data_IF_710663123457
#
_entry.id   IF_710663123457
#
_cell.length_a   1.000
_cell.length_b   1.000
_cell.length_c   1.000
_cell.angle_alpha   90.00
_cell.angle_beta   90.00
_cell.angle_gamma   90.00
#
_symmetry.space_group_name_H-M   'P 1'
#
loop_
_entity.id
_entity.type
_entity.pdbx_description
1 polymer ?
#
# COMPACT_ATOMS: atom_id res chain seq x y z
N UNK A 1 15.04 47.15 20.65
CA UNK A 1 14.08 47.22 19.52
C UNK A 1 14.96 46.11 18.69
N UNK A 2 16.14 46.13 18.54
CA UNK A 2 17.27 45.42 17.86
C UNK A 2 17.11 44.19 18.41
N UNK A 3 17.40 43.73 20.15
CA UNK A 3 17.73 42.59 20.59
C UNK A 3 16.34 41.97 20.76
N UNK A 4 15.26 42.64 20.62
CA UNK A 4 13.97 41.52 20.23
C UNK A 4 13.81 40.98 19.31
N UNK A 5 13.93 41.61 18.25
CA UNK A 5 14.51 40.88 16.83
C UNK A 5 15.28 40.27 16.65
N UNK A 6 16.26 40.12 17.27
CA UNK A 6 17.15 39.47 17.66
C UNK A 6 17.02 37.66 18.40
N UNK A 7 16.51 37.79 19.41
CA UNK A 7 15.44 37.02 19.86
C UNK A 7 14.40 35.87 19.38
N UNK A 8 13.72 36.87 18.33
CA UNK A 8 12.45 36.07 17.78
C UNK A 8 13.06 35.74 16.44
N UNK A 9 14.52 36.10 15.72
CA UNK A 9 15.22 35.12 14.96
C UNK A 9 15.64 34.27 15.25
N UNK A 10 16.15 33.68 16.58
CA UNK A 10 16.46 32.77 17.30
C UNK A 10 15.94 31.60 17.35
N UNK A 11 14.84 32.42 17.94
CA UNK A 11 13.13 31.59 17.95
C UNK A 11 12.94 30.19 17.32
N UNK A 12 12.71 31.44 16.06
CA UNK A 12 12.45 30.82 14.69
C UNK A 12 13.26 29.97 14.00
N UNK A 13 14.76 29.88 14.64
CA UNK A 13 15.66 29.11 14.09
C UNK A 13 15.42 27.86 15.21
N UNK A 14 15.41 27.79 16.22
CA UNK A 14 14.96 26.64 17.01
C UNK A 14 13.69 25.97 16.82
N UNK A 15 12.73 26.98 16.43
CA UNK A 15 11.73 25.56 16.36
C UNK A 15 11.32 24.59 14.92
N UNK A 16 12.75 25.16 13.96
CA UNK A 16 12.06 24.60 12.51
C UNK A 16 13.26 23.68 12.44
N UNK A 17 14.07 23.24 13.39
CA UNK A 17 14.87 21.95 13.65
C UNK A 17 14.46 20.11 13.96
N UNK A 18 13.25 20.24 14.40
CA UNK A 18 13.47 19.31 15.06
C UNK A 18 12.46 18.10 14.37
N UNK A 19 11.57 18.41 13.29
CA UNK A 19 10.55 17.83 12.41
C UNK A 19 11.16 17.10 11.75
N UNK A 20 12.29 17.93 10.88
CA UNK A 20 13.14 17.19 9.97
C UNK A 20 13.62 16.15 10.15
N UNK A 21 13.91 15.78 11.35
CA UNK A 21 14.90 14.66 11.90
C UNK A 21 14.03 13.18 11.90
N UNK A 22 12.80 13.19 12.00
CA UNK A 22 11.82 12.18 12.60
C UNK A 22 11.58 11.47 10.80
N UNK A 23 11.36 12.31 9.83
CA UNK A 23 11.20 11.86 8.47
C UNK A 23 12.29 12.18 7.94
N UNK A 24 13.23 10.94 7.68
CA UNK A 24 14.54 11.00 6.80
C UNK A 24 14.14 10.88 5.60
N UNK A 25 13.54 11.84 4.91
CA UNK A 25 13.09 12.45 3.37
C UNK A 25 13.57 14.07 3.02
N UNK A 26 13.91 14.34 1.38
CA UNK A 26 14.55 15.32 1.33
C UNK A 26 13.34 16.02 1.49
N UNK A 27 12.34 16.37 1.37
CA UNK A 27 10.75 17.33 1.77
C UNK A 27 9.88 16.18 1.92
N UNK A 28 9.56 17.33 2.92
CA UNK A 28 8.01 16.67 3.99
C UNK A 28 6.75 17.90 3.70
N UNK A 29 5.46 17.35 2.89
CA UNK A 29 4.87 18.17 2.82
C UNK A 29 3.73 17.72 3.99
N UNK A 30 3.04 18.57 4.62
CA UNK A 30 1.91 18.64 5.46
C UNK A 30 0.68 18.34 4.68
N UNK A 31 -0.95 17.59 4.70
CA UNK A 31 -1.73 17.81 3.47
C UNK A 31 -2.75 18.02 4.58
N UNK A 32 -2.65 19.13 4.30
CA UNK A 32 -4.50 19.67 4.93
C UNK A 32 -5.72 18.53 4.22
N UNK A 33 -6.52 17.81 4.87
CA UNK A 33 -7.70 17.02 4.14
C UNK A 33 -8.42 17.83 4.86
N UNK A 34 -9.82 18.64 4.29
CA UNK A 34 -10.94 19.09 4.98
C UNK A 34 -11.59 17.97 5.58
N UNK A 35 -12.29 18.40 6.47
CA UNK A 35 -13.20 17.53 7.28
C UNK A 35 -14.52 17.50 6.55
N UNK A 36 -14.70 18.51 5.54
CA UNK A 36 -15.78 17.63 4.93
C UNK A 36 -15.71 17.26 3.48
N UNK A 37 -16.31 15.74 3.69
CA UNK A 37 -16.31 15.75 2.84
C UNK A 37 -17.01 15.13 1.33
N UNK A 38 -17.05 14.87 -0.13
CA UNK A 38 -18.34 14.96 -0.60
C UNK A 38 -18.55 13.55 -0.33
N UNK A 39 -20.06 13.19 -0.10
CA UNK A 39 -20.66 11.52 -0.37
C UNK A 39 -20.61 10.70 -1.26
N UNK A 40 -19.83 9.95 -1.91
CA UNK A 40 -20.29 8.73 -2.82
C UNK A 40 -21.02 7.42 -2.29
N UNK A 41 -22.23 7.96 -3.38
CA UNK A 41 -23.39 6.68 -3.33
C UNK A 41 -22.99 5.64 -3.70
N UNK A 42 -23.08 4.93 -3.16
CA UNK A 42 -23.13 2.87 -3.86
C UNK A 42 -24.15 2.87 -4.87
N UNK A 43 -23.74 2.52 -6.31
CA UNK A 43 -24.35 2.02 -7.64
C UNK A 43 -24.54 0.44 -7.71
N UNK A 44 -23.72 -0.40 -6.66
CA UNK A 44 -24.03 -1.54 -6.90
C UNK A 44 -23.81 -2.18 -6.27
N UNK A 45 -24.00 -3.52 -5.92
CA UNK A 45 -23.28 -4.65 -4.65
C UNK A 45 -23.18 -6.18 -5.33
N UNK A 46 -21.82 -6.02 -5.71
CA UNK A 46 -21.52 -7.55 -6.01
C UNK A 46 -21.45 -8.87 -4.59
N UNK A 47 -21.93 -10.00 -4.59
CA UNK A 47 -22.33 -10.73 -3.64
C UNK A 47 -22.38 -12.02 -3.66
N UNK A 48 -22.17 -12.48 -4.54
CA UNK A 48 -21.28 -13.67 -5.20
C UNK A 48 -20.77 -14.34 -5.32
N UNK A 49 -19.41 -13.85 -4.55
CA UNK A 49 -17.88 -14.16 -4.43
C UNK A 49 -17.69 -14.39 -2.76
N UNK A 50 -17.01 -15.33 -2.61
CA UNK A 50 -17.11 -15.51 -1.07
C UNK A 50 -15.43 -15.46 -0.88
N UNK A 51 -15.00 -15.22 0.73
CA UNK A 51 -13.89 -15.34 1.08
C UNK A 51 -12.84 -13.98 0.28
N UNK A 52 -13.19 -13.11 0.18
CA UNK A 52 -12.74 -11.87 -1.12
C UNK A 52 -11.56 -11.59 -0.01
N UNK A 53 -10.85 -11.47 -0.42
CA UNK A 53 -9.51 -11.38 0.11
C UNK A 53 -8.76 -9.50 -0.39
N UNK A 54 -8.87 -9.00 -1.54
CA UNK A 54 -8.60 -7.97 -2.06
C UNK A 54 -9.16 -7.93 -3.68
N UNK A 55 -9.05 -6.74 -4.23
CA UNK A 55 -9.72 -6.34 -5.41
C UNK A 55 -8.36 -5.54 -6.33
N UNK A 56 -7.94 -6.23 -7.14
CA UNK A 56 -6.65 -5.15 -8.12
C UNK A 56 -7.70 -4.79 -9.38
N UNK A 57 -7.26 -3.79 -10.42
CA UNK A 57 -8.08 -3.30 -11.85
C UNK A 57 -6.75 -3.95 -12.45
N UNK A 58 -7.21 -4.35 -13.83
CA UNK A 58 -6.59 -4.60 -15.15
C UNK A 58 -7.48 -3.91 -16.15
N UNK A 59 -7.24 -2.78 -16.71
CA UNK A 59 -7.85 -2.27 -17.76
C UNK A 59 -9.56 -2.13 -17.47
N UNK A 60 -10.03 -2.95 -18.31
CA UNK A 60 -11.83 -3.02 -17.87
C UNK A 60 -11.92 -4.29 -17.11
N UNK A 61 -11.10 -4.48 -16.15
CA UNK A 61 -11.29 -5.62 -15.58
C UNK A 61 -10.87 -5.65 -14.06
N UNK A 62 -11.92 -5.97 -13.16
CA UNK A 62 -11.37 -6.10 -11.83
C UNK A 62 -11.15 -7.46 -11.38
N UNK A 63 -10.27 -7.42 -10.72
CA UNK A 63 -9.40 -8.86 -10.16
C UNK A 63 -9.91 -9.14 -8.61
N UNK A 64 -10.36 -10.13 -8.80
CA UNK A 64 -11.08 -10.28 -7.03
C UNK A 64 -9.63 -11.17 -6.82
N UNK A 65 -9.51 -11.23 -5.82
CA UNK A 65 -8.46 -12.26 -4.74
C UNK A 65 -9.07 -12.54 -3.90
N UNK A 66 -9.08 -14.06 -3.73
CA UNK A 66 -10.13 -14.80 -2.56
C UNK A 66 -9.08 -16.15 -1.83
N UNK A 67 -9.52 -15.93 -0.63
CA UNK A 67 -8.98 -17.26 0.30
C UNK A 67 -9.19 -18.64 0.09
N UNK A 68 -10.75 -18.90 -0.43
CA UNK A 68 -11.50 -20.01 -0.61
C UNK A 68 -11.93 -19.84 -1.89
N UNK A 69 -12.43 -20.98 -2.34
CA UNK A 69 -13.31 -21.57 -3.29
C UNK A 69 -12.25 -22.06 -4.13
N UNK A 70 -12.66 -22.67 -5.68
CA UNK A 70 -11.76 -23.16 -6.56
C UNK A 70 -9.99 -22.55 -7.30
N UNK A 71 -10.60 -21.45 -7.25
CA UNK A 71 -9.90 -20.32 -7.64
C UNK A 71 -9.29 -19.21 -6.91
N UNK A 72 -7.53 -18.90 -6.75
CA UNK A 72 -7.11 -18.03 -6.21
C UNK A 72 -7.75 -16.22 -7.07
N UNK A 73 -7.98 -16.63 -8.42
CA UNK A 73 -8.11 -14.88 -8.84
C UNK A 73 -9.74 -15.17 -9.73
N UNK A 74 -10.54 -14.02 -9.29
CA UNK A 74 -11.94 -14.43 -10.46
C UNK A 74 -11.76 -12.99 -11.21
N UNK A 75 -11.86 -12.67 -12.23
CA UNK A 75 -12.02 -11.84 -13.55
C UNK A 75 -13.59 -11.55 -13.11
N UNK A 76 -13.79 -10.05 -13.41
CA UNK A 76 -15.35 -9.62 -13.15
C UNK A 76 -15.03 -8.34 -14.55
N UNK A 77 -15.69 -8.36 -15.57
CA UNK A 77 -16.33 -7.82 -16.05
C UNK A 77 -16.29 -6.88 -15.91
N UNK A 78 -16.24 -5.68 -15.86
CA UNK A 78 -16.92 -4.17 -14.65
C UNK A 78 -18.22 -3.79 -15.95
N UNK A 79 -18.38 -3.99 -17.55
CA UNK A 79 -19.56 -3.69 -18.12
C UNK A 79 -20.59 -4.39 -18.21
N UNK A 80 -20.45 -5.85 -17.77
CA UNK A 80 -21.87 -6.90 -17.32
C UNK A 80 -22.12 -7.23 -15.80
N UNK A 81 -21.16 -6.75 -15.00
CA UNK A 81 -21.15 -6.97 -13.45
C UNK A 81 -20.56 -8.88 -12.93
N UNK A 82 -20.46 -9.79 -14.28
CA UNK A 82 -20.37 -11.01 -14.12
C UNK A 82 -18.84 -11.28 -14.02
N UNK A 83 -18.58 -12.69 -13.76
CA UNK A 83 -17.36 -13.57 -13.08
C UNK A 83 -17.26 -13.93 -14.89
N UNK A 84 -16.19 -13.60 -15.62
CA UNK A 84 -16.03 -14.42 -16.69
C UNK A 84 -15.07 -15.25 -16.85
N UNK A 85 -14.07 -15.32 -15.65
CA UNK A 85 -13.31 -16.39 -15.45
C UNK A 85 -12.28 -16.33 -13.78
N UNK A 86 -12.19 -17.83 -13.95
CA UNK A 86 -10.96 -17.69 -13.03
C UNK A 86 -9.92 -18.63 -12.94
N UNK A 87 -8.79 -18.76 -12.27
CA UNK A 87 -7.26 -19.33 -12.33
C UNK A 87 -6.67 -19.30 -11.29
N UNK A 88 -5.72 -19.68 -10.88
CA UNK A 88 -4.68 -19.93 -9.97
C UNK A 88 -5.50 -20.67 -9.17
N UNK A 89 -4.67 -22.04 -8.63
CA UNK A 89 -4.89 -22.94 -7.51
C UNK A 89 -3.73 -22.87 -6.32
N UNK A 90 -4.01 -23.63 -5.29
CA UNK A 90 -3.20 -24.09 -4.37
C UNK A 90 -2.65 -25.76 -4.79
N UNK A 91 -1.44 -25.52 -5.18
CA UNK A 91 -0.85 -26.79 -5.13
C UNK A 91 0.44 -27.02 -5.90
N UNK A 92 1.01 -28.18 -6.17
CA UNK A 92 2.42 -28.29 -6.92
C UNK A 92 2.98 -28.07 -8.07
N UNK A 93 2.33 -27.98 -9.19
CA UNK A 93 2.67 -27.52 -10.39
C UNK A 93 3.13 -26.20 -10.76
N UNK A 94 4.15 -26.22 -11.70
CA UNK A 94 4.21 -24.76 -12.31
C UNK A 94 3.43 -23.40 -12.51
N UNK A 95 2.13 -23.50 -12.72
CA UNK A 95 1.04 -23.36 -12.83
C UNK A 95 0.36 -22.95 -11.32
N UNK A 96 0.60 -23.20 -10.64
CA UNK A 96 -0.07 -23.62 -9.28
C UNK A 96 0.92 -22.93 -7.93
N UNK A 97 0.16 -22.05 -6.82
CA UNK A 97 0.59 -21.61 -5.71
C UNK A 97 1.19 -21.91 -4.82
N UNK A 98 2.26 -22.21 -4.07
CA UNK A 98 2.10 -23.09 -3.18
C UNK A 98 1.59 -23.03 -1.78
N UNK A 99 0.90 -21.19 -1.85
CA UNK A 99 -0.09 -20.96 -0.72
C UNK A 99 -0.94 -19.78 -1.31
N UNK A 100 -1.91 -19.33 -0.75
CA UNK A 100 -3.27 -18.16 -1.55
C UNK A 100 -1.52 -17.01 -0.88
N UNK A 101 -1.41 -16.20 -2.26
CA UNK A 101 -0.38 -15.28 -2.52
C UNK A 101 -0.94 -14.61 -1.09
N UNK A 102 0.18 -13.41 -0.83
CA UNK A 102 -0.06 -12.28 0.03
C UNK A 102 0.50 -10.91 -0.36
N UNK A 103 1.44 -10.92 -1.51
CA UNK A 103 1.56 -9.93 -2.33
C UNK A 103 1.14 -10.31 -4.08
N UNK A 104 0.59 -9.41 -4.17
CA UNK A 104 0.51 -9.13 -5.93
C UNK A 104 -0.09 -7.76 -6.23
N UNK A 105 0.23 -7.84 -7.82
CA UNK A 105 -0.06 -6.16 -8.07
C UNK A 105 0.29 -6.57 -9.87
N UNK A 106 -0.34 -5.08 -10.77
CA UNK A 106 -0.49 -5.18 -11.90
C UNK A 106 0.73 -4.38 -12.57
N UNK A 107 0.99 -4.65 -13.59
CA UNK A 107 2.56 -3.55 -13.81
C UNK A 107 2.21 -4.08 -15.16
N UNK A 108 2.80 -2.68 -16.18
CA UNK A 108 2.57 -2.97 -17.81
C UNK A 108 3.71 -2.88 -18.17
N UNK A 109 4.15 -4.30 -18.86
CA UNK A 109 6.38 -4.18 -19.08
C UNK A 109 5.76 -3.58 -20.48
N UNK A 110 5.06 -3.95 -21.29
CA UNK A 110 4.74 -3.60 -23.11
C UNK A 110 3.57 -2.83 -22.89
N UNK A 111 3.50 -2.06 -23.75
CA UNK A 111 2.45 -1.12 -24.12
C UNK A 111 1.02 -1.85 -24.41
N UNK A 112 0.36 -1.47 -23.50
CA UNK A 112 -0.99 -1.95 -23.49
C UNK A 112 -1.19 -3.90 -22.92
N UNK A 113 -0.23 -4.25 -22.40
CA UNK A 113 -0.03 -5.73 -21.75
C UNK A 113 -0.37 -5.60 -20.39
N UNK A 114 -1.54 -5.79 -20.00
CA UNK A 114 -1.18 -5.69 -17.86
C UNK A 114 -0.60 -7.00 -17.90
N UNK A 115 0.17 -7.21 -17.25
CA UNK A 115 0.94 -8.43 -16.47
C UNK A 115 0.02 -8.13 -14.72
N UNK A 116 0.06 -9.86 -14.58
CA UNK A 116 -0.36 -9.87 -12.69
C UNK A 116 0.70 -10.24 -12.37
N UNK A 117 1.74 -9.67 -11.92
CA UNK A 117 2.75 -9.75 -10.41
C UNK A 117 2.17 -11.19 -9.10
N UNK A 118 2.87 -12.01 -9.28
CA UNK A 118 2.26 -13.03 -7.85
C UNK A 118 3.90 -13.52 -7.13
N UNK A 119 4.02 -12.39 -5.96
CA UNK A 119 5.16 -13.13 -5.43
C UNK A 119 4.28 -14.55 -4.11
N UNK A 120 5.48 -15.42 -4.41
CA UNK A 120 5.62 -16.42 -3.40
C UNK A 120 6.91 -16.51 -2.50
N UNK A 121 7.15 -17.08 -1.63
CA UNK A 121 8.53 -17.40 -0.95
C UNK A 121 9.73 -17.39 -1.74
N UNK A 122 9.82 -17.68 -2.58
CA UNK A 122 11.17 -17.53 -3.01
C UNK A 122 11.09 -17.28 -4.54
N UNK A 123 9.81 -16.77 -4.97
CA UNK A 123 9.82 -16.38 -6.41
C UNK A 123 8.85 -15.43 -6.65
N UNK A 124 8.84 -14.95 -7.96
CA UNK A 124 7.73 -14.16 -8.80
C UNK A 124 7.07 -14.71 -9.33
N UNK A 125 6.00 -15.00 -9.68
CA UNK A 125 5.39 -15.75 -10.90
C UNK A 125 4.65 -14.51 -11.44
N UNK A 126 4.75 -14.03 -12.90
CA UNK A 126 4.33 -12.89 -13.68
C UNK A 126 3.61 -13.70 -14.69
N UNK A 127 2.41 -13.64 -14.58
CA UNK A 127 0.62 -14.37 -15.16
C UNK A 127 0.46 -13.30 -16.43
N UNK A 128 0.22 -14.05 -17.34
CA UNK A 128 -0.22 -12.69 -18.84
C UNK A 128 -1.79 -13.43 -18.40
N UNK A 129 -2.03 -11.88 -18.42
CA UNK A 129 -3.24 -11.91 -17.49
C UNK A 129 -4.82 -11.99 -18.63
N UNK A 130 -4.14 -11.60 -20.14
CA UNK A 130 -5.23 -11.67 -21.25
C UNK A 130 -5.20 -13.21 -21.96
N UNK A 131 -4.10 -13.90 -21.59
CA UNK A 131 -4.49 -15.20 -22.12
C UNK A 131 -4.47 -16.17 -20.47
N UNK A 132 -4.84 -15.70 -19.43
CA UNK A 132 -5.25 -16.23 -18.18
C UNK A 132 -6.82 -16.29 -18.49
N UNK A 133 -7.26 -14.90 -18.71
CA UNK A 133 -9.06 -14.88 -19.15
C UNK A 133 -9.48 -15.92 -20.05
N UNK A 134 -8.65 -15.68 -21.59
CA UNK A 134 -9.19 -16.86 -22.86
C UNK A 134 -9.08 -17.94 -22.18
N UNK A 135 -8.23 -18.19 -21.67
CA UNK A 135 -8.26 -20.00 -20.93
C UNK A 135 -8.38 -20.66 -20.12
N UNK A 136 -9.11 -19.77 -19.17
CA UNK A 136 -9.37 -19.51 -17.59
C UNK A 136 -8.98 -20.45 -16.65
N UNK A 137 -7.33 -20.16 -17.00
CA UNK A 137 -6.29 -21.66 -16.77
C UNK A 137 -4.81 -19.94 -16.38
N UNK A 138 -4.61 -20.21 -14.82
CA UNK A 138 -3.34 -19.40 -14.78
C UNK A 138 -2.03 -19.69 -15.96
N UNK A 139 -1.77 -18.97 -17.06
CA UNK A 139 -1.04 -18.61 -17.60
C UNK A 139 0.37 -18.05 -17.32
N UNK A 140 1.32 -18.67 -16.83
CA UNK A 140 2.73 -18.28 -16.25
C UNK A 140 3.71 -17.60 -17.32
N UNK A 141 4.07 -16.23 -17.49
CA UNK A 141 4.87 -15.87 -18.60
C UNK A 141 6.04 -16.19 -18.18
N UNK A 142 6.47 -16.23 -17.02
CA UNK A 142 8.29 -16.49 -16.74
C UNK A 142 7.70 -16.30 -15.39
N UNK A 143 9.00 -17.23 -14.30
CA UNK A 143 8.86 -16.99 -13.50
C UNK A 143 10.42 -16.51 -12.47
N UNK A 144 10.54 -15.60 -11.81
CA UNK A 144 11.67 -14.91 -11.76
C UNK A 144 12.19 -15.54 -10.11
N UNK A 145 13.25 -16.18 -10.05
CA UNK A 145 13.73 -16.46 -8.92
C UNK A 145 14.12 -15.33 -7.90
N UNK A 146 13.78 -15.26 -6.36
CA UNK A 146 14.46 -14.30 -5.43
C UNK A 146 15.32 -14.70 -4.64
N UNK A 147 16.26 -14.79 -5.45
CA UNK A 147 17.62 -15.42 -4.72
C UNK A 147 18.37 -14.82 -3.49
N UNK A 148 18.38 -13.99 -3.52
CA UNK A 148 18.87 -12.88 -2.93
C UNK A 148 17.74 -12.35 -1.55
N UNK A 149 16.91 -12.58 -1.80
CA UNK A 149 16.26 -12.06 -0.44
C UNK A 149 15.23 -13.44 -0.06
N UNK A 150 15.38 -13.24 1.24
CA UNK A 150 14.48 -14.32 2.28
C UNK A 150 13.54 -14.01 2.16
N UNK A 151 12.23 -14.90 2.05
CA UNK A 151 10.65 -14.64 2.29
C UNK A 151 9.86 -13.43 2.52
N UNK A 152 10.57 -12.23 3.37
CA UNK A 152 9.89 -11.61 4.62
C UNK A 152 9.47 -10.03 3.33
N UNK A 153 10.25 -9.92 2.32
CA UNK A 153 10.41 -8.64 1.91
C UNK A 153 9.15 -8.45 0.88
N UNK A 154 8.47 -7.32 0.55
CA UNK A 154 7.75 -6.89 -0.58
C UNK A 154 8.78 -6.14 -1.17
N UNK A 155 8.51 -7.16 -2.87
CA UNK A 155 9.54 -7.12 -3.82
C UNK A 155 8.70 -6.50 -4.78
N UNK A 156 8.57 -5.27 -5.00
CA UNK A 156 8.01 -4.51 -6.12
C UNK A 156 8.49 -4.88 -7.27
N UNK A 157 8.40 -5.55 -8.85
CA UNK A 157 9.05 -5.51 -9.55
C UNK A 157 8.48 -4.22 -10.67
N UNK A 158 9.06 -3.25 -10.89
CA UNK A 158 8.46 -2.36 -12.11
C UNK A 158 8.78 -2.48 -13.36
N UNK A 159 9.63 -3.27 -14.08
CA UNK A 159 9.93 -3.54 -15.29
C UNK A 159 10.52 -5.58 -15.00
N UNK A 160 10.96 -5.92 -16.12
CA UNK A 160 11.70 -7.16 -16.15
C UNK A 160 12.89 -7.06 -15.82
N UNK A 161 13.81 -5.49 -15.59
CA UNK A 161 15.22 -5.29 -15.39
C UNK A 161 14.84 -3.85 -14.26
N UNK A 162 13.77 -3.58 -13.39
CA UNK A 162 14.12 -3.09 -12.38
C UNK A 162 13.07 -2.95 -10.67
N UNK A 163 13.67 -3.13 -10.20
CA UNK A 163 12.55 -3.26 -9.58
C UNK A 163 13.19 -3.05 -7.40
N UNK A 164 12.12 -2.62 -6.58
CA UNK A 164 12.48 -2.03 -5.64
C UNK A 164 11.80 -2.83 -4.39
N UNK A 165 12.53 -3.30 -3.62
CA UNK A 165 12.94 -4.05 -2.23
C UNK A 165 12.58 -2.98 -1.16
N UNK A 166 11.70 -3.34 -0.17
CA UNK A 166 11.52 -3.04 1.16
C UNK A 166 11.81 -4.51 1.74
N UNK A 167 12.98 -3.86 2.57
CA UNK A 167 14.26 -4.80 3.46
C UNK A 167 13.78 -4.50 4.89
N UNK A 168 12.54 -3.72 5.57
CA UNK A 168 12.42 -3.45 7.00
C UNK A 168 11.32 -4.77 7.15
N UNK A 169 10.60 -5.47 6.44
CA UNK A 169 9.90 -6.74 6.69
C UNK A 169 10.69 -8.25 6.53
N UNK A 170 12.24 -7.94 6.55
CA UNK A 170 12.95 -8.73 6.57
C UNK A 170 13.68 -9.13 7.35
N UNK A 171 13.75 -8.46 8.38
CA UNK A 171 14.37 -9.00 9.29
C UNK A 171 13.93 -9.64 10.47
N UNK A 172 14.71 -10.95 10.38
CA UNK A 172 14.22 -12.15 11.26
C UNK A 172 14.48 -11.79 12.76
N UNK A 173 15.69 -11.26 12.59
CA UNK A 173 16.15 -10.99 14.10
C UNK A 173 15.70 -9.31 14.00
N UNK A 174 15.32 -9.03 15.51
CA UNK A 174 14.54 -7.77 15.15
C UNK A 174 16.11 -6.91 16.13
N UNK A 175 16.81 -7.18 16.23
CA UNK A 175 17.92 -6.37 17.11
C UNK A 175 18.82 -5.82 16.16
N UNK A 176 18.55 -6.54 14.60
CA UNK A 176 19.26 -6.27 13.32
C UNK A 176 18.37 -4.87 12.83
N UNK A 177 17.24 -4.41 13.28
CA UNK A 177 16.17 -3.09 12.99
C UNK A 177 16.86 -1.78 13.66
N UNK A 178 18.46 -1.44 13.45
CA UNK A 178 18.87 -0.74 13.94
C UNK A 178 17.97 0.51 12.50
N UNK A 179 18.31 1.66 12.81
CA UNK A 179 17.67 2.60 12.02
C UNK A 179 19.18 3.30 11.26
N UNK A 180 20.23 2.37 10.83
CA UNK A 180 21.38 2.64 10.25
C UNK A 180 20.57 1.94 8.69
N UNK A 181 19.78 1.10 8.87
CA UNK A 181 20.25 0.45 7.74
C UNK A 181 18.91 0.65 6.78
N UNK A 182 19.20 0.44 5.64
CA UNK A 182 18.78 1.31 4.20
C UNK A 182 17.08 0.10 4.60
N UNK A 183 15.61 1.22 4.28
CA UNK A 183 14.48 0.82 4.17
C UNK A 183 13.92 -0.16 2.96
N UNK A 184 14.29 0.84 1.85
CA UNK A 184 14.10 0.42 0.07
C UNK A 184 15.93 0.51 -0.36
N UNK A 185 15.33 -0.45 -1.06
CA UNK A 185 16.27 -0.42 -2.43
C UNK A 185 15.77 -0.81 -3.67
N UNK A 186 16.59 0.44 -4.24
CA UNK A 186 15.76 -0.03 -5.69
C UNK A 186 17.40 -0.63 -6.52
N UNK A 187 16.95 -1.62 -7.41
CA UNK A 187 17.74 -2.35 -8.64
C UNK A 187 17.29 -2.35 -9.53
N UNK A 188 18.57 -1.94 -10.91
CA UNK A 188 18.25 -1.96 -12.49
C UNK A 188 18.91 -3.19 -12.74
N UNK A 189 18.85 -3.77 -13.57
CA UNK A 189 19.41 -5.42 -13.93
C UNK A 189 20.65 -5.54 -13.35
N UNK A 190 19.84 -6.23 -11.99
CA UNK A 190 20.18 -6.45 -10.75
C UNK A 190 21.71 -5.58 -9.89
N UNK A 191 21.54 -4.65 -10.22
CA UNK A 191 22.53 -3.84 -9.68
C UNK A 191 22.12 -2.58 -8.73
N UNK A 192 22.76 -2.51 -7.71
CA UNK A 192 21.86 -1.38 -6.59
C UNK A 192 22.47 -0.24 -7.05
N UNK A 193 20.96 0.56 -7.49
CA UNK A 193 21.08 1.89 -7.95
C UNK A 193 21.04 3.31 -6.72
N UNK A 194 20.04 2.55 -5.46
CA UNK A 194 19.75 3.96 -4.73
C UNK A 194 19.41 2.90 -3.97
N UNK A 195 19.54 3.63 -2.53
CA UNK A 195 19.40 2.85 -1.29
C UNK A 195 18.70 4.30 -0.67
N UNK A 196 17.33 3.98 0.10
CA UNK A 196 16.61 5.09 1.51
C UNK A 196 16.27 4.44 2.51
N UNK A 197 16.80 5.16 3.32
CA UNK A 197 16.18 5.36 4.89
C UNK A 197 15.25 6.27 5.31
N UNK A 198 13.87 5.77 4.98
CA UNK A 198 12.90 7.06 4.74
C UNK A 198 12.15 6.49 6.04
N UNK A 199 12.31 5.35 6.33
CA UNK A 199 11.14 5.33 7.90
C UNK A 199 11.31 6.30 8.60
N UNK A 200 10.17 6.93 9.36
CA UNK A 200 10.18 7.73 10.68
C UNK A 200 11.25 7.32 11.68
N UNK A 201 11.59 7.96 12.30
CA UNK A 201 12.67 7.83 13.55
C UNK A 201 11.66 6.91 14.59
N UNK A 202 11.28 5.93 15.23
CA UNK A 202 10.82 5.56 16.53
C UNK A 202 11.40 5.35 17.68
N UNK A 203 11.95 6.34 17.99
CA UNK A 203 13.11 6.06 19.58
C UNK A 203 13.04 5.37 20.40
N UNK A 204 11.51 5.63 20.85
CA UNK A 204 11.18 4.92 22.05
C UNK A 204 10.27 3.84 21.99
N UNK A 205 10.40 2.96 21.04
CA UNK A 205 9.57 1.30 21.32
C UNK A 205 11.18 0.50 20.86
N UNK A 206 11.01 -0.10 22.76
CA UNK A 206 11.94 -1.13 22.69
C UNK A 206 11.46 -2.67 22.30
N UNK A 207 10.72 -2.90 22.02
CA UNK A 207 9.84 -4.14 21.13
C UNK A 207 9.98 -4.36 20.22
N UNK A 208 11.31 -5.03 19.62
CA UNK A 208 11.67 -4.96 17.96
C UNK A 208 10.19 -5.63 17.37
N UNK A 209 9.33 -6.26 17.89
CA UNK A 209 8.43 -7.14 16.86
C UNK A 209 7.07 -5.39 16.91
N UNK A 210 7.16 -5.12 17.96
CA UNK A 210 6.45 -4.32 17.62
C UNK A 210 6.68 -3.17 16.69
N UNK A 211 7.93 -2.56 16.73
CA UNK A 211 8.83 -1.75 15.46
C UNK A 211 8.56 -2.34 14.11
N UNK A 212 8.85 -4.10 13.94
CA UNK A 212 8.18 -4.13 12.76
C UNK A 212 6.43 -4.27 12.53
N UNK A 213 5.83 -4.56 13.12
CA UNK A 213 4.30 -4.07 13.12
C UNK A 213 4.48 -2.79 12.71
N UNK A 214 4.71 -1.44 13.50
CA UNK A 214 4.26 -0.25 13.36
C UNK A 214 4.61 -0.19 11.88
N UNK A 215 6.03 -0.53 10.94
CA UNK A 215 6.44 -0.41 9.89
C UNK A 215 5.91 -1.28 8.62
N UNK A 216 4.92 -1.78 8.83
CA UNK A 216 4.22 -2.41 8.53
C UNK A 216 3.96 -1.36 6.93
N UNK A 217 4.26 -1.48 6.11
CA UNK A 217 3.34 -0.72 4.69
C UNK A 217 3.22 -1.20 3.41
N UNK A 218 2.59 -0.89 2.07
CA UNK A 218 2.60 -1.07 1.16
C UNK A 218 2.73 -0.31 -0.17
N UNK A 219 3.79 -1.11 -1.14
CA UNK A 219 4.06 -0.16 -1.72
C UNK A 219 3.53 -0.36 -2.90
N UNK A 220 3.69 0.72 -3.96
CA UNK A 220 3.05 0.82 -4.96
C UNK A 220 3.54 1.42 -6.14
N UNK A 221 3.47 1.42 -7.42
CA UNK A 221 4.18 2.10 -8.68
C UNK A 221 3.43 2.40 -9.41
N UNK A 222 4.13 3.79 -9.71
CA UNK A 222 3.19 4.64 -11.13
C UNK A 222 3.12 3.61 -12.11
N UNK A 223 2.29 3.43 -12.92
CA UNK A 223 2.25 3.09 -14.10
C UNK A 223 3.35 3.10 -15.32
N UNK A 224 3.62 4.49 -15.78
CA UNK A 224 4.75 4.72 -16.14
C UNK A 224 6.02 4.54 -15.56
N UNK A 225 6.28 3.89 -14.75
CA UNK A 225 7.57 3.12 -13.75
C UNK A 225 8.88 4.18 -12.87
N UNK A 226 7.93 5.74 -12.89
CA UNK A 226 8.67 6.67 -13.06
C UNK A 226 8.67 7.43 -11.50
N UNK A 227 7.75 6.89 -10.86
CA UNK A 227 7.20 6.97 -9.01
C UNK A 227 7.03 5.78 -8.85
N UNK A 228 7.47 5.91 -7.03
CA UNK A 228 6.62 4.51 -6.54
C UNK A 228 6.17 5.05 -5.48
N UNK A 229 5.47 4.45 -4.34
CA UNK A 229 4.64 4.73 -3.04
C UNK A 229 4.95 3.85 -2.18
N UNK A 230 5.47 4.30 -0.68
CA UNK A 230 5.34 3.45 0.23
C UNK A 230 3.77 3.86 1.11
N UNK A 231 3.16 3.27 1.45
CA UNK A 231 2.41 3.63 2.60
C UNK A 231 2.42 2.71 3.94
N UNK A 232 2.17 3.68 4.89
CA UNK A 232 2.43 3.07 6.49
C UNK A 232 0.96 3.03 6.50
N UNK A 233 0.78 1.87 7.01
CA UNK A 233 -0.66 1.21 7.87
C UNK A 233 -1.10 2.09 9.25
N UNK A 234 0.76 1.76 9.93
CA UNK A 234 0.20 2.46 11.67
C UNK A 234 0.74 3.67 11.94
N UNK A 235 1.42 4.48 10.35
CA UNK A 235 1.68 5.65 10.85
C UNK A 235 1.14 6.07 9.82
N UNK A 236 1.14 7.73 9.88
CA UNK A 236 0.44 8.72 9.01
C UNK A 236 1.70 8.86 8.06
N UNK A 237 1.61 7.95 7.29
CA UNK A 237 3.14 8.68 6.44
C UNK A 237 2.92 8.29 5.18
N UNK A 238 3.53 8.45 4.30
CA UNK A 238 3.66 8.26 2.76
C UNK A 238 4.75 8.55 2.21
N UNK A 239 5.38 7.55 1.76
CA UNK A 239 6.59 8.60 0.52
C UNK A 239 6.54 8.39 -0.64
N UNK A 240 7.12 9.23 -1.40
CA UNK A 240 6.59 9.33 -2.86
C UNK A 240 8.16 9.51 -3.59
N UNK A 241 8.31 8.02 -3.84
CA UNK A 241 10.19 8.21 -4.44
C UNK A 241 9.99 8.58 -5.98
N UNK A 242 10.74 9.45 -6.22
CA UNK A 242 11.54 9.46 -7.97
C UNK A 242 12.73 8.93 -8.37
N UNK A 243 12.42 7.29 -9.22
CA UNK A 243 12.79 6.46 -9.74
C UNK A 243 14.30 7.47 -9.96
N UNK A 244 13.89 7.59 -10.90
CA UNK A 244 14.85 8.71 -11.79
C UNK A 244 16.00 9.86 -10.87
N UNK A 245 15.50 10.35 -10.21
CA UNK A 245 16.08 11.43 -9.50
C UNK A 245 17.03 11.00 -7.73
N UNK A 246 16.03 9.99 -7.38
CA UNK A 246 16.27 9.59 -6.27
C UNK A 246 15.75 10.20 -5.06
N UNK A 247 15.04 11.22 -5.68
CA UNK A 247 14.12 12.14 -4.86
C UNK A 247 13.20 11.57 -3.97
N UNK A 248 13.28 11.91 -2.58
CA UNK A 248 11.85 11.70 -1.88
C UNK A 248 11.35 12.54 -0.94
N UNK A 249 9.58 12.19 -1.05
CA UNK A 249 8.31 13.39 -0.59
C UNK A 249 7.86 12.76 0.23
N UNK A 250 7.88 13.01 1.12
CA UNK A 250 7.13 12.57 2.61
C UNK A 250 5.78 13.22 2.81
N UNK A 251 4.74 12.61 2.64
CA UNK A 251 3.51 13.19 3.25
C UNK A 251 2.98 12.34 4.51
N UNK A 252 2.28 14.09 5.35
CA UNK A 252 1.89 13.69 6.31
C UNK A 252 0.26 14.70 6.33
N UNK A 253 -0.96 13.74 7.25
CA UNK A 253 -2.01 14.45 7.09
C UNK A 253 -1.93 15.49 8.38
N UNK A 254 -1.94 16.52 7.83
CA UNK A 254 -2.02 17.84 9.21
C UNK A 254 -2.78 17.58 10.74
N UNK A 255 -3.69 16.69 10.24
CA UNK A 255 -4.37 16.04 11.67
C UNK A 255 -3.66 15.13 12.53
N UNK A 256 -2.47 14.52 11.61
CA UNK A 256 -1.81 13.56 12.45
C UNK A 256 -0.51 13.97 12.75
N UNK A 257 0.28 14.79 12.12
CA UNK A 257 1.17 15.76 12.28
C UNK A 257 1.57 16.31 13.81
N UNK A 258 2.82 15.07 14.18
CA UNK A 258 3.08 15.75 15.73
C UNK A 258 3.10 14.53 16.99
N UNK A 259 2.28 13.24 15.87
CA UNK A 259 2.59 11.84 16.32
C UNK A 259 2.11 11.72 18.08
N UNK A 260 0.77 11.83 18.02
CA UNK A 260 0.33 11.72 19.34
C UNK A 260 0.18 10.06 19.87
N UNK A 261 0.67 9.21 18.98
CA UNK A 261 0.78 8.10 19.57
C UNK A 261 2.17 7.88 19.93
N UNK A 262 2.91 8.76 19.71
CA UNK A 262 4.73 8.49 20.34
C UNK A 262 4.45 9.34 21.58
N UNK A 263 3.48 9.84 22.14
CA UNK A 263 3.51 10.49 23.41
C UNK A 263 2.93 9.49 24.44
N UNK A 264 2.43 8.35 24.01
CA UNK A 264 1.76 7.07 24.67
C UNK A 264 3.15 6.12 24.71
N UNK A 265 3.15 5.80 25.69
CA UNK A 265 4.22 4.51 25.39
C UNK A 265 3.45 2.55 25.25
N UNK A 266 3.79 2.82 23.72
CA UNK A 266 3.38 1.77 23.65
C UNK A 266 4.29 0.23 23.76
N UNK A 267 3.64 -0.61 24.55
CA UNK A 267 4.13 -1.58 24.99
C UNK A 267 3.72 -3.42 23.90
N UNK A 268 4.02 -4.09 24.37
CA UNK A 268 3.73 -5.65 24.05
C UNK A 268 2.26 -5.29 24.33
N UNK A 269 2.02 -5.44 25.47
CA UNK A 269 0.57 -5.74 26.57
C UNK A 269 -0.37 -4.42 25.66
N UNK A 270 -0.28 -3.54 25.59
CA UNK A 270 -1.23 -2.99 25.09
C UNK A 270 -1.06 -2.04 23.69
N UNK A 271 -0.44 -2.83 23.01
CA UNK A 271 -0.43 -2.59 21.54
C UNK A 271 -1.72 -2.31 20.62
N UNK A 272 -2.24 -3.59 21.13
CA UNK A 272 -3.74 -3.84 20.36
C UNK A 272 -4.77 -2.66 20.43
N UNK A 273 -4.30 -2.33 22.24
CA UNK A 273 -5.70 -1.09 22.39
C UNK A 273 -5.37 0.15 22.41
N UNK A 274 -4.15 0.34 21.44
CA UNK A 274 -3.34 1.81 21.66
C UNK A 274 -3.08 1.94 19.98
N UNK A 275 -2.75 1.13 18.81
CA UNK A 275 -2.56 0.87 17.62
C UNK A 275 -3.72 1.09 16.42
N UNK A 276 -3.41 2.29 16.48
CA UNK A 276 -3.96 2.97 15.29
C UNK A 276 -4.34 2.77 14.06
N UNK A 277 -5.30 2.25 13.09
CA UNK A 277 -4.48 2.34 11.59
C UNK A 277 -4.96 3.92 10.56
N UNK A 278 -4.04 4.12 10.11
CA UNK A 278 -4.19 5.26 9.17
C UNK A 278 -4.33 4.88 8.09
N UNK A 279 -3.91 4.12 7.55
CA UNK A 279 -4.22 3.68 5.93
C UNK A 279 -4.00 2.54 5.75
N UNK A 280 -5.61 1.96 5.00
CA UNK A 280 -5.93 0.92 5.25
C UNK A 280 -5.63 0.28 3.73
N UNK A 281 -5.72 0.64 2.65
CA UNK A 281 -5.61 0.21 1.37
C UNK A 281 -5.43 1.49 0.46
N UNK A 282 -4.58 1.60 -1.22
CA UNK A 282 -4.27 2.36 -1.97
C UNK A 282 -4.67 1.41 -3.12
N UNK A 283 -4.59 2.67 -4.05
CA UNK A 283 -5.05 2.15 -5.47
C UNK A 283 -4.56 3.28 -6.39
N UNK A 284 -3.91 2.71 -7.34
CA UNK A 284 -2.82 4.28 -8.29
C UNK A 284 -2.93 4.08 -9.68
N UNK A 285 -2.93 5.02 -10.16
CA UNK A 285 -2.76 5.38 -11.75
C UNK A 285 -1.77 6.17 -12.15
N UNK A 286 -1.63 6.55 -13.29
CA UNK A 286 -0.77 7.54 -13.85
C UNK A 286 -1.21 8.51 -13.37
N UNK A 287 -2.32 9.03 -12.75
CA UNK A 287 -2.37 10.58 -12.16
C UNK A 287 -2.39 11.01 -10.79
N UNK A 288 -3.11 9.75 -10.23
CA UNK A 288 -3.76 9.73 -8.82
C UNK A 288 -3.37 8.72 -7.80
N UNK A 289 -3.43 8.87 -7.30
CA UNK A 289 -3.13 8.11 -5.68
C UNK A 289 -4.49 8.10 -5.02
N UNK A 290 -5.32 7.38 -5.29
CA UNK A 290 -6.48 7.11 -4.41
C UNK A 290 -5.96 6.38 -2.81
N UNK A 291 -6.43 6.74 -1.79
CA UNK A 291 -6.02 6.50 -0.33
C UNK A 291 -7.22 5.79 0.37
N UNK A 292 -7.38 4.29 0.63
CA UNK A 292 -8.68 4.30 1.97
C UNK A 292 -7.99 4.29 3.22
N UNK A 293 -8.33 5.55 3.77
CA UNK A 293 -8.18 6.00 5.24
C UNK A 293 -9.17 5.07 6.11
N UNK A 294 -8.85 4.63 7.24
CA UNK A 294 -9.68 4.40 8.35
C UNK A 294 -9.59 5.08 9.80
N UNK A 295 -8.37 5.16 10.29
CA UNK A 295 -8.19 6.52 11.58
C UNK A 295 -8.96 5.72 12.70
N UNK A 296 -9.70 4.67 12.96
CA UNK A 296 -9.07 3.66 14.21
C UNK A 296 -8.79 3.17 14.78
N UNK A 297 -8.62 2.98 16.16
CA UNK A 297 -8.00 1.58 16.86
C UNK A 297 -8.00 0.63 15.91
N UNK A 298 -7.32 -0.40 15.99
CA UNK A 298 -7.34 -1.47 15.29
C UNK A 298 -8.06 -2.82 16.06
N UNK A 299 -7.88 -2.65 17.48
CA UNK A 299 -9.01 -3.10 18.22
C UNK A 299 -10.60 -3.30 17.77
N UNK A 300 -10.55 -1.67 17.47
CA UNK A 300 -12.20 -1.28 17.04
C UNK A 300 -12.43 -1.93 15.44
N UNK A 301 -10.97 -2.33 15.12
CA UNK A 301 -11.59 -2.67 13.79
C UNK A 301 -11.38 -4.30 13.79
N UNK A 302 -10.81 -5.10 14.84
CA UNK A 302 -10.66 -6.32 14.79
C UNK A 302 -12.22 -6.94 15.22
N UNK A 303 -12.53 -6.43 16.60
CA UNK A 303 -13.92 -6.53 17.15
C UNK A 303 -15.22 -5.77 16.57
N UNK A 304 -14.94 -4.99 15.16
CA UNK A 304 -16.63 -5.03 14.63
C UNK A 304 -16.91 -5.61 13.61
N UNK A 305 -18.29 -6.28 13.52
CA UNK A 305 -18.97 -7.05 13.24
C UNK A 305 -19.79 -5.99 12.42
N UNK A 306 -20.01 -5.20 12.63
CA UNK A 306 -21.03 -3.68 12.17
C UNK A 306 -19.86 -3.07 11.08
N UNK A 307 -21.01 -2.95 9.72
CA UNK A 307 -20.57 -2.09 8.74
C UNK A 307 -20.72 -0.30 8.74
N UNK A 308 -21.14 -0.30 10.32
CA UNK A 308 -21.38 0.79 10.37
C UNK A 308 -20.50 2.22 10.93
N UNK A 309 -19.50 1.78 10.05
CA UNK A 309 -18.02 2.99 9.86
C UNK A 309 -18.12 3.27 8.83
N UNK A 310 -17.86 4.83 7.88
CA UNK A 310 -17.53 5.15 7.19
C UNK A 310 -16.28 5.02 7.05
N UNK A 311 -16.16 4.97 5.62
CA UNK A 311 -14.71 4.94 5.04
C UNK A 311 -14.05 6.39 4.41
N UNK A 312 -12.89 6.96 4.38
CA UNK A 312 -12.74 8.21 3.52
C UNK A 312 -11.81 7.73 2.68
N UNK A 313 -11.85 7.92 2.11
CA UNK A 313 -11.34 8.05 0.81
C UNK A 313 -10.37 9.33 -0.06
N UNK A 314 -8.94 9.15 0.30
CA UNK A 314 -8.62 10.73 -0.15
C UNK A 314 -7.59 10.62 -1.33
N UNK A 315 -7.69 11.76 -2.40
CA UNK A 315 -7.12 11.50 -3.86
C UNK A 315 -5.95 12.57 -3.49
N UNK A 316 -4.95 11.93 -4.11
CA UNK A 316 -3.52 13.06 -4.03
C UNK A 316 -3.20 12.89 -6.05
N UNK A 317 -2.28 13.74 -6.05
CA UNK A 317 -1.39 13.29 -7.44
C UNK A 317 -0.22 12.77 -7.06
N UNK A 318 0.48 12.57 -8.01
CA UNK A 318 1.77 11.90 -8.08
C UNK A 318 2.97 13.10 -7.19
N UNK A 319 2.82 14.33 -7.38
CA UNK A 319 3.49 15.63 -6.65
C UNK A 319 3.04 15.34 -4.93
N UNK A 320 2.08 14.88 -4.47
CA UNK A 320 1.44 15.06 -3.40
C UNK A 320 0.36 16.20 -2.82
N UNK A 321 -0.13 16.66 -4.10
CA UNK A 321 -0.58 17.78 -3.75
C UNK A 321 -2.06 16.84 -3.35
N UNK A 322 -3.22 17.30 -2.73
CA UNK A 322 -4.60 17.06 -2.08
C UNK A 322 -5.41 17.97 -2.90
N UNK A 323 -6.13 16.99 -3.94
CA UNK A 323 -6.96 17.03 -4.69
C UNK A 323 -8.68 16.91 -4.04
N UNK A 324 -9.27 15.71 -3.97
CA UNK A 324 -10.66 15.81 -3.07
C UNK A 324 -10.07 14.50 -2.15
N UNK A 325 -11.47 14.67 -1.91
CA UNK A 325 -12.06 13.33 -0.42
C UNK A 325 -13.57 13.11 -0.64
N UNK A 326 -13.73 12.03 -0.02
CA UNK A 326 -14.62 11.15 -0.30
C UNK A 326 -15.23 10.50 0.71
N UNK A 327 -16.41 10.72 1.07
CA UNK A 327 -16.83 9.43 2.26
C UNK A 327 -18.25 8.89 1.80
N UNK A 328 -17.18 7.17 1.69
CA UNK A 328 -18.59 6.30 2.03
C UNK A 328 -18.93 5.48 3.03
N UNK A 329 -20.22 5.52 3.17
CA UNK A 329 -21.21 4.30 4.13
C UNK A 329 -21.06 3.57 4.48
N UNK A 330 -19.47 3.01 4.13
CA UNK A 330 -19.29 1.37 4.38
C UNK A 330 -17.84 1.09 4.84
N UNK A 331 -17.64 0.06 5.84
CA UNK A 331 -16.23 -0.26 6.82
C UNK A 331 -15.68 -0.99 5.29
N UNK A 332 -14.82 -0.26 4.67
CA UNK A 332 -13.71 -1.26 3.38
C UNK A 332 -13.11 -1.47 3.92
N UNK A 333 -12.21 -2.37 3.51
CA UNK A 333 -10.97 -2.99 3.72
C UNK A 333 -9.68 -2.82 2.75
N UNK A 334 -9.99 -2.94 1.60
CA UNK A 334 -9.49 -2.97 -0.28
C UNK A 334 -10.23 -1.64 -1.07
N UNK A 335 -9.83 -1.18 -1.93
CA UNK A 335 -10.02 -0.54 -2.84
C UNK A 335 -9.37 -0.86 -4.31
N UNK A 336 -10.59 -0.81 -5.62
CA UNK A 336 -9.89 -0.43 -6.79
C UNK A 336 -10.43 0.65 -7.98
N UNK A 337 -9.63 1.41 -8.66
CA UNK A 337 -10.12 2.02 -9.76
C UNK A 337 -10.08 1.63 -10.86
N UNK A 338 -11.06 1.03 -11.66
CA UNK A 338 -11.20 0.51 -13.25
C UNK A 338 -11.19 2.07 -13.89
N UNK A 339 -10.54 2.55 -14.47
CA UNK A 339 -10.71 3.37 -15.53
C UNK A 339 -11.35 3.38 -16.55
N UNK A 340 -11.60 2.63 -17.62
CA UNK A 340 -12.47 2.30 -18.52
C UNK A 340 -13.91 2.21 -18.14
N UNK A 341 -14.30 2.27 -16.81
CA UNK A 341 -15.56 2.21 -16.34
C UNK A 341 -15.95 3.87 -15.94
N UNK A 342 -14.55 4.60 -14.99
CA UNK A 342 -14.54 5.66 -14.17
C UNK A 342 -15.11 5.30 -12.61
N UNK A 343 -15.02 4.11 -12.55
CA UNK A 343 -15.30 3.22 -11.05
C UNK A 343 -14.64 2.89 -10.43
N UNK A 344 -14.80 3.17 -8.84
CA UNK A 344 -14.58 2.93 -7.67
C UNK A 344 -15.24 1.68 -7.21
N UNK A 345 -14.40 0.59 -6.92
CA UNK A 345 -14.90 -0.19 -6.22
C UNK A 345 -14.63 -0.88 -5.15
N UNK A 346 -15.09 -1.04 -3.76
CA UNK A 346 -14.55 -0.96 -2.63
C UNK A 346 -14.73 -2.44 -2.02
N UNK A 347 -14.35 -3.48 -1.09
CA UNK A 347 -14.38 -4.42 -0.36
C UNK A 347 -15.05 -4.58 1.00
N UNK A 348 -16.23 -4.77 1.00
CA UNK A 348 -16.60 -5.05 3.04
C UNK A 348 -15.63 -5.74 3.35
N UNK A 349 -15.12 -5.25 4.77
CA UNK A 349 -14.72 -6.11 5.26
C UNK A 349 -14.97 -7.05 6.82
N UNK A 350 -16.29 -7.00 6.28
CA UNK A 350 -16.82 -8.28 6.90
C UNK A 350 -18.18 -8.82 6.15
N UNK A 351 -18.77 -8.57 5.13
CA UNK A 351 -19.66 -8.84 4.28
C UNK A 351 -19.38 -9.91 3.24
N UNK A 352 -18.05 -10.34 3.04
CA UNK A 352 -17.79 -10.50 1.57
C UNK A 352 -18.30 -9.90 0.26
N UNK A 353 -18.74 -8.69 0.28
CA UNK A 353 -19.02 -7.86 -0.79
C UNK A 353 -18.40 -6.80 -1.42
N UNK A 354 -19.12 -6.70 -2.60
CA UNK A 354 -17.87 -5.16 -3.47
C UNK A 354 -18.73 -4.06 -3.59
N UNK A 355 -19.02 -3.10 -3.31
CA UNK A 355 -19.30 -1.77 -3.58
C UNK A 355 -18.65 -1.52 -5.20
#
# INVERSE_FOLDING_TARGET
MKSLLLYLFVMTLLFSCDDRRFYSVDSLRVVEVPENADSLLCSGVITHIAGIRNVLSAGKYLIVVQNCGDTIFKIIDVKCDSVIAGFGQVGRASDEFSQVPCFYYISSEEEGKDLLYVQELDRTKVIDLEKSIKESKCVVRRTILESDSPITHACLHINQNEKMVDKAVAFSDARELTMERPAYTYYKNRTEEKVWNVYPALVDVDNPNLLKLLYIDRLFVKKDGTKALSMMKFIDHLTIFDLHTGKTLGLVDSHSYGFDFLNEEITSDNYLEKLKIYNMAACVNDDYILMLKDCRLYKDMVASTDDAYSSRISVLDWDGAFLSSFVVDWSLWDIAYVESAIALYGVSLNLDKIY
#
